data_IF_374370375155
#
_entry.id   IF_374370375155
#
_cell.length_a   1.000
_cell.length_b   1.000
_cell.length_c   1.000
_cell.angle_alpha   90.00
_cell.angle_beta   90.00
_cell.angle_gamma   90.00
#
_symmetry.space_group_name_H-M   'P 1'
#
loop_
_entity.id
_entity.type
_entity.pdbx_description
1 polymer ?
#
# COMPACT_ATOMS: atom_id res chain seq x y z
N UNK A 1 -5.08 -10.81 2.53
CA UNK A 1 -4.10 -11.62 1.77
C UNK A 1 -5.03 -13.34 1.21
N UNK A 2 -4.82 -14.18 2.29
CA UNK A 2 -5.61 -14.87 1.52
C UNK A 2 -7.17 -15.17 0.80
N UNK A 3 -7.61 -14.64 1.20
CA UNK A 3 -9.07 -14.31 0.61
C UNK A 3 -9.29 -13.52 -1.28
N UNK A 4 -8.46 -12.92 -1.32
CA UNK A 4 -7.97 -12.69 -2.27
C UNK A 4 -7.42 -13.12 -3.53
N UNK A 5 -6.46 -14.00 -3.08
CA UNK A 5 -5.82 -15.29 -3.87
C UNK A 5 -7.00 -16.16 -3.64
N UNK A 6 -7.35 -16.97 -3.21
CA UNK A 6 -8.41 -17.63 -3.24
C UNK A 6 -9.69 -17.17 -4.45
N UNK A 7 -10.34 -15.84 -4.35
CA UNK A 7 -10.72 -15.33 -5.14
C UNK A 7 -10.57 -15.46 -6.38
N UNK A 8 -8.89 -15.16 -6.72
CA UNK A 8 -8.49 -14.94 -8.34
C UNK A 8 -8.53 -16.72 -8.39
N UNK A 9 -7.73 -17.35 -7.82
CA UNK A 9 -8.11 -18.82 -7.81
C UNK A 9 -9.32 -19.84 -8.57
N UNK A 10 -10.76 -18.97 -7.65
CA UNK A 10 -11.89 -19.32 -7.91
C UNK A 10 -12.35 -18.46 -9.12
N UNK A 11 -12.09 -17.99 -9.26
CA UNK A 11 -12.20 -17.30 -10.61
C UNK A 11 -11.66 -17.63 -11.92
N UNK A 12 -10.45 -18.11 -11.95
CA UNK A 12 -9.46 -18.95 -12.97
C UNK A 12 -10.24 -20.33 -13.09
N UNK A 13 -10.71 -21.23 -11.65
CA UNK A 13 -11.53 -21.99 -12.29
C UNK A 13 -13.15 -22.52 -12.47
N UNK A 14 -13.60 -21.32 -12.30
CA UNK A 14 -14.80 -20.84 -12.79
C UNK A 14 -14.83 -20.52 -14.01
N UNK A 15 -13.81 -20.39 -15.20
CA UNK A 15 -13.42 -19.09 -16.63
C UNK A 15 -13.92 -18.04 -16.16
N UNK A 16 -13.76 -17.19 -15.24
CA UNK A 16 -13.69 -15.68 -15.39
C UNK A 16 -12.65 -14.64 -14.89
N UNK A 17 -11.38 -16.02 -15.10
CA UNK A 17 -10.54 -14.71 -14.34
C UNK A 17 -9.85 -14.35 -16.01
N UNK A 18 -8.56 -13.05 -15.92
CA UNK A 18 -8.53 -12.10 -16.62
C UNK A 18 -7.85 -12.07 -17.90
N UNK A 19 -7.32 -13.76 -17.98
CA UNK A 19 -7.06 -14.53 -18.82
C UNK A 19 -7.50 -15.28 -20.03
N UNK A 20 -8.98 -15.64 -19.20
CA UNK A 20 -10.12 -16.50 -19.70
C UNK A 20 -11.07 -15.16 -20.60
N UNK A 21 -11.07 -14.02 -19.75
CA UNK A 21 -11.88 -13.18 -20.31
C UNK A 21 -10.79 -12.43 -21.91
N UNK A 22 -9.59 -12.24 -21.40
CA UNK A 22 -8.92 -11.87 -22.54
C UNK A 22 -8.86 -13.01 -23.84
N UNK A 23 -8.53 -14.57 -23.90
CA UNK A 23 -8.68 -15.28 -24.75
C UNK A 23 -10.50 -14.99 -25.12
N UNK A 24 -11.62 -14.92 -25.12
CA UNK A 24 -12.92 -14.84 -25.10
C UNK A 24 -12.62 -13.19 -26.13
N UNK A 25 -12.07 -12.32 -25.53
CA UNK A 25 -12.23 -11.23 -26.23
C UNK A 25 -11.13 -11.15 -27.59
N UNK A 26 -10.56 -11.71 -27.60
CA UNK A 26 -9.61 -12.39 -29.00
C UNK A 26 -10.72 -12.78 -30.07
N UNK A 27 -11.39 -14.39 -29.21
CA UNK A 27 -12.31 -14.68 -30.15
C UNK A 27 -13.50 -14.43 -30.82
N UNK A 28 -13.75 -13.30 -30.05
CA UNK A 28 -14.93 -12.35 -30.44
C UNK A 28 -14.19 -11.03 -31.23
N UNK A 29 -13.07 -10.87 -31.08
CA UNK A 29 -12.53 -10.07 -32.24
C UNK A 29 -12.64 -10.27 -33.94
N UNK A 30 -11.86 -11.60 -33.30
CA UNK A 30 -11.40 -12.59 -34.92
C UNK A 30 -12.65 -12.59 -35.43
N UNK A 31 -13.91 -13.25 -35.00
CA UNK A 31 -15.62 -12.92 -35.35
C UNK A 31 -15.77 -11.98 -36.01
N UNK A 32 -15.76 -10.85 -35.39
CA UNK A 32 -16.36 -9.27 -35.95
C UNK A 32 -15.39 -9.31 -37.06
N UNK A 33 -14.10 -9.04 -37.50
CA UNK A 33 -13.23 -8.20 -38.17
C UNK A 33 -12.61 -9.41 -38.85
N UNK A 34 -12.78 -10.42 -38.84
CA UNK A 34 -12.07 -11.82 -40.17
C UNK A 34 -11.04 -12.19 -40.00
N UNK A 35 -10.23 -11.53 -39.10
CA UNK A 35 -8.84 -11.45 -38.85
C UNK A 35 -8.34 -13.05 -38.44
N UNK A 36 -6.83 -13.12 -38.62
CA UNK A 36 -6.21 -14.16 -37.98
C UNK A 36 -6.60 -14.67 -36.43
N UNK A 37 -5.77 -15.49 -35.48
CA UNK A 37 -5.83 -15.53 -34.07
C UNK A 37 -4.95 -14.51 -33.80
N UNK A 38 -3.69 -14.57 -34.13
CA UNK A 38 -2.06 -14.16 -33.81
C UNK A 38 -2.74 -12.50 -34.23
N UNK A 39 -3.18 -12.40 -35.33
CA UNK A 39 -3.16 -10.24 -35.30
C UNK A 39 -4.54 -10.01 -34.60
N UNK A 40 -5.58 -11.05 -33.85
CA UNK A 40 -6.80 -10.34 -33.17
C UNK A 40 -5.97 -10.02 -31.25
N UNK A 41 -4.95 -11.38 -31.17
CA UNK A 41 -3.93 -11.22 -29.94
C UNK A 41 -3.42 -10.32 -30.11
N UNK A 42 -2.36 -9.74 -31.01
CA UNK A 42 -1.97 -8.59 -30.94
C UNK A 42 -2.40 -7.07 -31.09
N UNK A 43 -4.00 -7.08 -31.33
CA UNK A 43 -4.12 -6.23 -31.69
C UNK A 43 -4.99 -5.57 -29.99
N UNK A 44 -5.64 -7.22 -29.69
CA UNK A 44 -6.00 -6.80 -27.97
C UNK A 44 -4.84 -6.61 -27.13
N UNK A 45 -3.83 -7.02 -27.17
CA UNK A 45 -2.52 -7.23 -26.64
C UNK A 45 -1.99 -5.48 -26.80
N UNK A 46 -2.06 -4.89 -27.62
CA UNK A 46 -1.60 -3.12 -28.04
C UNK A 46 -2.67 -2.53 -27.46
N UNK A 47 -4.44 -2.58 -27.43
CA UNK A 47 -5.32 -2.43 -26.77
C UNK A 47 -4.63 -2.02 -25.22
N UNK A 48 -4.63 -3.41 -24.38
CA UNK A 48 -4.14 -3.20 -23.22
C UNK A 48 -3.22 -2.64 -23.11
N UNK A 49 -1.91 -2.42 -23.87
CA UNK A 49 -0.93 -1.66 -23.35
C UNK A 49 -1.12 -0.49 -23.50
N UNK A 50 -1.87 0.00 -24.14
CA UNK A 50 -1.98 1.78 -24.84
C UNK A 50 -3.26 1.65 -23.62
N UNK A 51 -3.78 0.96 -23.06
CA UNK A 51 -4.41 1.21 -21.78
C UNK A 51 -3.58 1.72 -20.52
N UNK A 52 -2.71 0.65 -20.37
CA UNK A 52 -2.06 0.58 -19.26
C UNK A 52 -0.94 2.24 -19.06
N UNK A 53 -0.61 2.73 -20.41
CA UNK A 53 0.01 3.81 -20.69
C UNK A 53 -0.63 5.05 -20.69
N UNK A 54 -2.57 5.02 -21.26
CA UNK A 54 -2.98 6.01 -20.84
C UNK A 54 -2.91 5.96 -19.22
N UNK A 55 -3.28 5.57 -18.31
CA UNK A 55 -3.44 5.65 -16.96
C UNK A 55 -2.50 5.88 -16.22
N UNK A 56 -0.51 5.46 -17.08
CA UNK A 56 0.44 6.30 -16.19
C UNK A 56 -0.01 7.93 -16.43
N UNK A 57 -0.47 8.12 -17.64
CA UNK A 57 -0.46 9.51 -18.12
C UNK A 57 -1.36 10.42 -17.63
N UNK A 58 -2.06 10.24 -17.28
CA UNK A 58 -3.71 10.41 -16.79
C UNK A 58 -4.23 10.63 -15.33
N UNK A 59 -3.94 9.24 -14.86
CA UNK A 59 -4.02 8.57 -13.63
C UNK A 59 -3.16 8.55 -12.60
N UNK A 60 -1.70 8.50 -13.00
CA UNK A 60 -0.34 9.20 -12.89
C UNK A 60 -0.27 8.04 -11.58
N UNK A 61 -0.73 6.57 -11.90
CA UNK A 61 -0.79 5.38 -11.49
C UNK A 61 -1.29 4.66 -12.38
N UNK A 62 -0.85 3.14 -12.23
CA UNK A 62 -1.57 2.03 -12.93
C UNK A 62 -2.64 1.80 -11.97
N UNK A 63 -3.89 1.48 -12.60
CA UNK A 63 -5.12 0.84 -11.55
C UNK A 63 -4.38 -0.76 -11.12
N UNK A 64 -4.97 -1.10 -10.46
CA UNK A 64 -4.90 -2.78 -10.49
C UNK A 64 -4.87 -3.64 -11.10
N UNK A 65 -6.64 -3.18 -11.80
CA UNK A 65 -7.37 -3.55 -12.85
C UNK A 65 -6.62 -3.60 -14.13
N UNK A 66 -6.07 -2.46 -14.25
CA UNK A 66 -5.67 -2.51 -16.21
C UNK A 66 -4.09 -3.10 -16.07
N UNK A 67 -3.65 -2.86 -14.94
CA UNK A 67 -2.42 -3.90 -14.82
C UNK A 67 -2.61 -5.01 -15.10
N UNK A 68 -3.13 -5.92 -14.00
CA UNK A 68 -3.76 -7.35 -14.32
C UNK A 68 -4.13 -7.71 -15.19
N UNK A 69 -5.14 -6.44 -16.56
CA UNK A 69 -5.69 -7.13 -17.60
C UNK A 69 -4.41 -7.17 -18.52
N UNK A 70 -3.27 -6.42 -18.58
CA UNK A 70 -1.94 -6.27 -19.57
C UNK A 70 -1.44 -7.60 -18.53
N UNK A 71 -0.85 -8.17 -17.42
CA UNK A 71 -0.66 -9.37 -17.16
C UNK A 71 -1.26 -10.89 -17.83
N UNK A 72 -2.10 -10.62 -18.15
CA UNK A 72 -3.03 -11.69 -18.41
C UNK A 72 -3.01 -11.79 -19.68
N UNK A 73 -3.11 -10.87 -20.74
CA UNK A 73 -2.88 -10.69 -21.78
C UNK A 73 -1.19 -10.84 -22.03
N UNK A 74 -0.18 -10.71 -21.12
CA UNK A 74 1.28 -11.30 -21.58
C UNK A 74 0.74 -12.90 -21.28
N UNK A 75 0.60 -13.26 -20.16
CA UNK A 75 0.64 -14.85 -19.99
C UNK A 75 0.40 -15.58 -20.64
N UNK A 76 -1.04 -14.97 -21.35
CA UNK A 76 -1.94 -15.48 -22.28
C UNK A 76 -1.41 -15.82 -23.14
N UNK A 77 -0.62 -14.53 -24.59
CA UNK A 77 0.18 -14.51 -25.53
C UNK A 77 1.91 -15.38 -25.21
N UNK A 78 2.52 -15.30 -24.39
CA UNK A 78 3.81 -15.79 -24.29
C UNK A 78 3.83 -17.05 -22.97
N UNK A 79 2.54 -17.17 -22.19
CA UNK A 79 2.63 -18.22 -21.11
C UNK A 79 3.64 -18.07 -19.85
N UNK A 80 3.20 -17.92 -18.81
CA UNK A 80 4.08 -17.65 -17.21
C UNK A 80 5.24 -18.03 -17.40
N UNK A 81 6.03 -18.59 -18.21
CA UNK A 81 7.40 -19.12 -18.35
C UNK A 81 8.18 -18.23 -18.79
N UNK A 82 7.54 -17.49 -20.66
CA UNK A 82 7.28 -16.56 -21.17
C UNK A 82 7.97 -15.75 -20.33
N UNK A 83 7.01 -15.29 -19.91
CA UNK A 83 7.15 -13.32 -18.91
C UNK A 83 8.13 -13.56 -17.99
N UNK A 84 8.21 -14.81 -17.47
CA UNK A 84 9.26 -14.94 -16.42
C UNK A 84 10.61 -14.65 -16.89
N UNK A 85 11.03 -15.47 -18.39
CA UNK A 85 12.12 -15.04 -18.83
C UNK A 85 12.32 -13.47 -19.58
N UNK A 86 11.08 -12.86 -19.84
CA UNK A 86 11.20 -11.57 -20.42
C UNK A 86 11.58 -10.59 -19.25
N UNK A 87 11.40 -10.81 -17.63
CA UNK A 87 11.85 -10.23 -16.46
C UNK A 87 13.19 -10.98 -16.42
N UNK A 88 13.91 -11.69 -16.52
CA UNK A 88 15.21 -12.16 -16.10
C UNK A 88 15.70 -11.48 -17.02
N UNK A 89 15.88 -11.61 -18.22
CA UNK A 89 16.70 -10.59 -19.30
C UNK A 89 16.55 -9.64 -18.98
N UNK A 90 15.43 -8.91 -18.50
CA UNK A 90 15.64 -7.54 -18.47
C UNK A 90 16.80 -6.73 -17.45
N UNK A 91 16.99 -7.72 -16.45
CA UNK A 91 18.27 -7.22 -15.95
C UNK A 91 19.62 -7.68 -16.79
N UNK A 92 19.44 -8.59 -17.82
CA UNK A 92 20.64 -8.66 -18.54
C UNK A 92 21.38 -7.22 -19.31
N UNK A 93 22.66 -7.44 -19.22
CA UNK A 93 23.37 -6.55 -19.31
C UNK A 93 23.44 -5.81 -20.93
N UNK A 94 23.18 -7.16 -21.95
CA UNK A 94 22.85 -7.16 -23.18
C UNK A 94 21.96 -5.95 -23.54
N UNK A 95 21.14 -6.39 -22.79
CA UNK A 95 19.68 -5.04 -22.95
C UNK A 95 19.78 -4.01 -22.40
N UNK A 96 20.52 -3.51 -22.04
CA UNK A 96 21.18 -1.94 -20.99
C UNK A 96 20.72 -1.29 -21.92
N UNK A 97 20.77 0.13 -21.50
CA UNK A 97 19.90 0.84 -20.23
C UNK A 97 19.21 1.44 -20.85
N UNK A 98 18.06 2.05 -20.89
CA UNK A 98 17.36 3.09 -21.40
C UNK A 98 17.96 4.53 -20.13
N UNK A 99 18.77 5.12 -20.96
CA UNK A 99 19.06 6.47 -20.10
C UNK A 99 17.91 7.65 -20.22
N UNK A 100 17.39 7.04 -18.67
CA UNK A 100 16.06 8.28 -18.54
C UNK A 100 17.00 9.26 -17.29
N UNK A 101 16.59 10.82 -18.15
CA UNK A 101 16.85 11.74 -17.23
C UNK A 101 16.22 11.18 -15.66
N UNK A 102 16.59 11.85 -14.56
CA UNK A 102 16.23 11.67 -13.25
C UNK A 102 14.78 12.09 -12.87
N UNK A 103 13.85 11.83 -12.06
CA UNK A 103 12.59 11.99 -12.24
C UNK A 103 12.80 13.47 -11.97
N UNK A 104 12.17 14.81 -11.65
CA UNK A 104 12.29 16.22 -11.48
C UNK A 104 11.16 16.57 -10.53
N UNK A 105 11.95 17.24 -9.99
CA UNK A 105 11.10 17.74 -8.49
C UNK A 105 8.99 18.06 -9.41
N UNK A 106 9.06 18.12 -10.06
CA UNK A 106 7.82 17.86 -10.59
C UNK A 106 6.92 16.97 -9.92
N UNK A 107 7.46 15.69 -10.86
CA UNK A 107 7.43 14.39 -10.65
C UNK A 107 7.38 13.89 -9.42
N UNK A 108 8.14 14.17 -8.62
CA UNK A 108 8.04 13.79 -7.16
C UNK A 108 7.25 14.32 -6.59
N UNK A 109 6.42 15.70 -6.66
CA UNK A 109 5.61 16.42 -5.90
C UNK A 109 4.06 15.40 -6.67
N UNK A 110 4.13 15.19 -7.57
CA UNK A 110 3.03 14.65 -8.65
C UNK A 110 2.93 13.25 -7.72
N UNK A 111 3.81 12.21 -7.55
CA UNK A 111 3.80 11.20 -6.50
C UNK A 111 3.48 11.25 -5.27
N UNK A 112 3.78 12.31 -4.54
CA UNK A 112 3.86 12.74 -3.22
C UNK A 112 2.41 13.04 -2.95
N UNK A 113 1.32 13.82 -4.12
CA UNK A 113 0.33 13.99 -4.48
C UNK A 113 -0.52 12.73 -4.72
N UNK A 114 -0.33 12.26 -5.15
CA UNK A 114 -1.17 10.75 -5.52
C UNK A 114 -1.26 9.96 -4.13
N UNK A 115 0.02 9.71 -3.23
CA UNK A 115 0.19 8.94 -1.91
C UNK A 115 -0.88 9.56 -1.09
N UNK A 116 -0.58 11.23 -0.92
CA UNK A 116 -1.33 12.24 -0.35
C UNK A 116 -2.95 11.60 -0.60
N UNK A 117 -3.27 11.69 -1.53
CA UNK A 117 -5.00 11.61 -2.08
C UNK A 117 -5.21 10.57 -2.19
N UNK A 118 -4.48 9.50 -1.97
CA UNK A 118 -4.91 7.85 -2.11
C UNK A 118 -5.01 7.50 -0.78
N UNK A 119 -3.96 7.57 0.30
CA UNK A 119 -3.67 7.59 1.59
C UNK A 119 -4.07 8.53 2.90
N UNK A 120 -5.07 9.14 2.91
CA UNK A 120 -5.92 10.40 3.88
C UNK A 120 -4.94 11.64 4.61
N UNK A 121 -4.41 11.65 2.61
CA UNK A 121 -3.32 12.72 3.83
C UNK A 121 -2.11 12.45 3.96
N UNK A 122 -1.63 11.24 3.44
CA UNK A 122 -0.34 10.34 4.38
C UNK A 122 0.44 10.43 3.36
N UNK A 123 1.81 11.32 3.33
CA UNK A 123 3.22 10.67 2.20
C UNK A 123 4.25 9.51 2.60
N UNK A 124 4.71 8.42 2.10
CA UNK A 124 6.02 7.61 2.17
C UNK A 124 7.05 8.67 2.80
N UNK A 125 7.95 8.18 3.07
CA UNK A 125 9.43 8.75 2.86
C UNK A 125 10.08 8.84 1.51
N UNK A 126 11.12 9.99 1.54
CA UNK A 126 11.37 11.01 0.48
C UNK A 126 11.76 9.50 -0.93
N UNK A 127 12.52 8.64 0.21
CA UNK A 127 13.39 7.87 -0.87
C UNK A 127 12.36 6.79 -1.67
N UNK A 128 11.26 6.52 -1.00
CA UNK A 128 9.82 5.53 -1.63
C UNK A 128 9.03 6.89 -2.97
N UNK A 129 9.05 7.85 -2.56
CA UNK A 129 8.36 8.79 -3.24
C UNK A 129 9.13 9.13 -4.31
N UNK A 130 10.76 9.13 -4.43
CA UNK A 130 11.54 8.91 -5.34
C UNK A 130 11.34 8.09 -6.62
N UNK A 131 11.95 6.85 -5.45
CA UNK A 131 12.07 5.33 -6.29
C UNK A 131 10.49 4.97 -7.00
N UNK A 132 9.70 5.34 -6.57
CA UNK A 132 8.20 5.35 -7.21
C UNK A 132 8.08 6.53 -8.59
N UNK A 133 7.93 7.33 -8.63
CA UNK A 133 8.73 8.40 -9.37
C UNK A 133 9.28 8.09 -10.74
N UNK A 134 10.61 7.54 -10.29
CA UNK A 134 11.19 6.91 -11.33
C UNK A 134 10.91 5.72 -11.83
N UNK A 135 10.15 4.83 -11.11
CA UNK A 135 9.63 3.25 -12.01
C UNK A 135 8.50 4.45 -12.95
N UNK A 136 8.24 5.53 -12.08
CA UNK A 136 6.89 5.41 -13.23
C UNK A 136 7.19 6.15 -14.53
N UNK A 137 8.52 6.84 -14.34
CA UNK A 137 9.03 7.24 -15.75
C UNK A 137 9.61 6.31 -16.61
N UNK A 138 10.18 5.17 -15.91
CA UNK A 138 10.89 3.88 -16.55
C UNK A 138 9.54 3.12 -17.58
N UNK A 139 8.66 3.36 -16.66
CA UNK A 139 6.88 2.56 -17.38
C UNK A 139 6.78 3.19 -18.19
N UNK A 140 6.16 4.62 -18.25
CA UNK A 140 5.79 5.79 -19.68
C UNK A 140 6.86 5.48 -21.09
N UNK A 141 8.55 6.00 -20.69
CA UNK A 141 9.14 5.98 -21.39
C UNK A 141 9.35 4.38 -22.29
N UNK A 142 9.48 3.42 -21.50
CA UNK A 142 9.41 2.01 -22.08
C UNK A 142 8.16 1.80 -22.84
N UNK A 143 6.99 2.27 -22.63
CA UNK A 143 5.74 2.28 -22.96
C UNK A 143 5.95 2.82 -24.20
N UNK A 144 6.08 3.93 -24.29
CA UNK A 144 6.76 5.06 -25.68
C UNK A 144 7.33 4.17 -26.45
N UNK A 145 8.42 4.04 -26.09
CA UNK A 145 9.55 3.31 -27.07
C UNK A 145 8.53 1.81 -27.64
N UNK A 146 8.12 1.49 -27.18
CA UNK A 146 7.87 -0.19 -27.54
C UNK A 146 6.42 0.24 -28.48
N UNK A 147 5.37 1.00 -27.93
CA UNK A 147 4.44 1.07 -29.01
C UNK A 147 4.84 2.71 -30.53
N UNK A 148 6.48 2.76 -30.14
CA UNK A 148 6.81 3.77 -31.11
C UNK A 148 8.06 2.84 -32.31
N UNK A 149 7.71 1.29 -31.54
CA UNK A 149 8.52 0.31 -32.73
C UNK A 149 8.07 -0.04 -34.30
N UNK A 150 8.93 0.03 -35.22
CA UNK A 150 8.20 0.18 -36.49
C UNK A 150 8.00 -1.02 -37.00
N UNK A 151 9.08 -2.16 -36.02
CA UNK A 151 8.63 -3.58 -35.89
C UNK A 151 7.02 -4.29 -35.55
N UNK A 152 6.35 -3.66 -34.71
CA UNK A 152 5.34 -3.56 -34.10
C UNK A 152 4.11 -3.77 -35.67
N UNK A 153 4.40 -2.75 -36.69
CA UNK A 153 3.47 -2.78 -37.57
C UNK A 153 3.82 -4.07 -38.83
N UNK A 154 4.87 -4.52 -38.94
CA UNK A 154 5.49 -5.45 -40.04
C UNK A 154 4.65 -6.83 -40.05
N UNK A 155 4.85 -7.53 -38.35
CA UNK A 155 4.61 -8.73 -37.72
C UNK A 155 3.29 -8.86 -37.21
N UNK A 156 2.11 -10.07 -37.95
CA UNK A 156 1.16 -10.02 -37.34
C UNK A 156 0.79 -11.26 -35.25
N UNK A 157 1.95 -11.58 -35.42
CA UNK A 157 2.36 -12.41 -34.58
C UNK A 157 3.62 -11.74 -33.59
N UNK A 158 2.66 -11.01 -32.08
CA UNK A 158 3.78 -10.95 -30.95
C UNK A 158 4.95 -11.88 -30.48
N UNK A 159 4.66 -13.18 -30.64
CA UNK A 159 5.47 -14.25 -30.56
C UNK A 159 7.07 -13.87 -31.23
N UNK A 160 6.75 -14.70 -32.52
CA UNK A 160 7.55 -14.00 -33.33
C UNK A 160 8.56 -12.69 -33.44
N UNK A 161 7.22 -11.56 -33.02
CA UNK A 161 8.18 -10.50 -33.11
C UNK A 161 9.12 -10.40 -32.22
N UNK A 162 8.87 -10.77 -30.86
CA UNK A 162 9.40 -11.07 -29.24
C UNK A 162 11.29 -11.65 -29.93
N UNK A 163 10.67 -13.06 -30.17
CA UNK A 163 11.98 -13.94 -30.92
C UNK A 163 12.86 -13.00 -31.80
N UNK A 164 12.23 -12.45 -32.60
CA UNK A 164 13.08 -11.47 -33.58
C UNK A 164 13.95 -10.21 -32.54
N UNK A 165 13.24 -9.62 -31.95
CA UNK A 165 13.69 -8.11 -31.19
C UNK A 165 13.66 -8.61 -29.74
N UNK A 166 14.21 -9.37 -29.28
CA UNK A 166 14.53 -9.57 -27.89
C UNK A 166 14.43 -8.51 -27.05
N UNK A 167 15.16 -7.57 -27.40
CA UNK A 167 15.02 -6.11 -26.90
C UNK A 167 13.73 -5.47 -26.61
N UNK A 168 12.73 -5.53 -27.45
CA UNK A 168 10.76 -5.66 -26.72
C UNK A 168 10.72 -6.47 -25.69
N UNK A 169 11.12 -7.75 -25.57
CA UNK A 169 10.63 -9.05 -24.53
C UNK A 169 11.33 -8.15 -23.36
N UNK A 170 12.75 -7.59 -23.28
CA UNK A 170 13.38 -7.26 -22.23
C UNK A 170 12.82 -5.82 -21.45
N UNK A 171 12.05 -4.94 -22.28
CA UNK A 171 11.30 -3.63 -22.22
C UNK A 171 9.97 -4.00 -21.47
N UNK A 172 9.21 -5.05 -22.24
CA UNK A 172 7.99 -5.44 -21.44
C UNK A 172 8.70 -6.05 -20.02
N UNK A 173 9.80 -6.90 -20.20
CA UNK A 173 9.68 -7.18 -18.37
C UNK A 173 10.57 -6.26 -17.24
N UNK A 174 11.08 -4.66 -17.91
CA UNK A 174 11.78 -3.73 -16.68
C UNK A 174 9.74 -3.16 -16.63
N UNK A 175 8.93 -2.98 -17.46
CA UNK A 175 7.63 -2.38 -16.82
C UNK A 175 7.14 -3.38 -15.85
N UNK A 176 7.01 -4.33 -16.18
CA UNK A 176 6.22 -5.12 -15.05
C UNK A 176 7.21 -5.29 -14.04
N UNK A 177 9.06 -5.34 -13.46
CA UNK A 177 9.32 -5.43 -12.38
C UNK A 177 9.19 -3.94 -11.79
N UNK A 178 9.52 -2.67 -12.94
CA UNK A 178 8.73 -1.59 -12.69
C UNK A 178 7.69 -1.02 -11.45
N UNK A 179 6.74 -1.68 -12.24
CA UNK A 179 5.24 -1.78 -11.70
C UNK A 179 5.39 -2.75 -9.95
N UNK A 180 5.70 -3.64 -10.11
CA UNK A 180 5.56 -4.89 -8.81
C UNK A 180 6.62 -4.27 -7.82
N UNK A 181 7.70 -3.45 -8.33
CA UNK A 181 8.54 -2.58 -7.15
C UNK A 181 7.60 -1.21 -6.64
N UNK A 182 6.88 -0.70 -7.36
CA UNK A 182 5.78 0.59 -6.88
C UNK A 182 4.38 -0.12 -5.97
N UNK A 183 4.13 -1.20 -6.63
CA UNK A 183 2.78 -2.01 -5.71
C UNK A 183 3.65 -2.48 -4.52
N UNK A 184 4.97 -3.33 -4.40
CA UNK A 184 5.07 -3.12 -2.92
C UNK A 184 5.98 -1.91 -2.48
N UNK A 185 6.02 -1.16 -2.40
CA UNK A 185 5.88 0.34 -2.34
C UNK A 185 5.03 0.73 -1.54
N UNK A 186 3.68 0.39 -2.34
CA UNK A 186 2.33 0.70 -1.67
C UNK A 186 1.75 0.17 -0.72
N UNK A 187 1.74 -0.93 -0.56
CA UNK A 187 1.37 -2.19 -0.37
C UNK A 187 2.01 -2.41 1.34
N UNK A 188 3.57 -1.76 1.30
CA UNK A 188 3.90 -1.55 2.58
C UNK A 188 3.73 -0.67 3.20
N UNK A 189 3.78 0.48 2.39
CA UNK A 189 2.88 1.83 2.99
C UNK A 189 1.93 1.71 3.65
N UNK A 190 0.61 1.43 2.98
CA UNK A 190 -0.37 1.31 3.25
C UNK A 190 -0.41 -0.12 4.82
N UNK A 191 0.61 -0.76 4.97
CA UNK A 191 0.41 -1.91 6.25
C UNK A 191 1.03 -1.22 7.28
N UNK A 192 2.02 -0.17 6.95
CA UNK A 192 2.79 0.90 7.88
C UNK A 192 1.03 1.89 8.74
N UNK A 193 0.68 2.48 7.66
CA UNK A 193 -0.65 3.40 8.43
C UNK A 193 -1.49 2.27 8.84
N UNK A 194 -1.97 1.23 8.35
CA UNK A 194 -2.54 0.25 9.25
C UNK A 194 -2.04 -0.41 10.34
N UNK A 195 -0.95 -0.47 10.88
CA UNK A 195 -0.18 -0.31 12.12
C UNK A 195 0.02 0.48 13.13
N UNK A 196 0.23 1.71 12.49
CA UNK A 196 0.12 2.65 12.84
C UNK A 196 -1.34 3.26 14.04
N UNK A 197 -2.64 3.22 12.66
CA UNK A 197 -3.62 3.35 13.67
C UNK A 197 -3.99 2.26 14.67
N UNK A 198 -3.71 0.96 14.56
CA UNK A 198 -4.14 0.13 15.00
C UNK A 198 -3.02 0.41 16.60
N UNK A 199 -1.51 0.87 17.06
CA UNK A 199 -1.01 1.24 17.56
C UNK A 199 -1.46 2.43 18.12
N UNK A 200 -2.19 3.70 17.61
CA UNK A 200 -2.42 4.25 18.10
C UNK A 200 -4.05 4.15 18.98
N UNK A 201 -4.82 3.19 18.82
CA UNK A 201 -6.20 2.30 19.43
C UNK A 201 -5.66 1.76 20.32
N UNK A 202 -4.71 1.02 20.12
CA UNK A 202 -3.77 0.38 21.74
C UNK A 202 -3.74 0.94 22.66
N UNK A 203 -2.53 2.45 22.20
CA UNK A 203 -1.85 3.26 23.02
C UNK A 203 -3.03 3.70 24.02
N UNK A 204 -4.24 4.44 23.31
CA UNK A 204 -5.43 4.66 23.82
C UNK A 204 -6.22 4.21 24.50
N UNK A 205 -6.60 2.52 24.15
CA UNK A 205 -7.05 2.06 24.67
C UNK A 205 -6.13 1.25 26.55
N UNK A 206 -5.22 1.70 26.16
CA UNK A 206 -4.16 1.05 27.29
C UNK A 206 -4.32 2.67 28.38
N UNK A 207 -4.15 3.88 27.75
CA UNK A 207 -4.41 5.18 28.39
C UNK A 207 -6.09 4.57 29.15
N UNK A 208 -6.93 4.41 28.67
CA UNK A 208 -7.72 4.74 28.62
C UNK A 208 -8.12 3.69 30.03
N UNK A 209 -7.62 2.15 30.38
CA UNK A 209 -7.69 1.58 30.78
C UNK A 209 -6.92 1.71 32.14
N UNK A 210 -5.47 2.36 32.22
CA UNK A 210 -5.04 2.82 33.01
C UNK A 210 -5.28 3.75 33.75
N UNK A 211 -6.26 4.91 33.35
CA UNK A 211 -7.45 5.95 33.59
C UNK A 211 -8.47 5.57 34.79
N UNK A 212 -9.16 4.33 34.01
CA UNK A 212 -9.82 3.45 34.90
C UNK A 212 -9.06 2.66 36.44
N UNK A 213 -8.25 1.93 36.03
CA UNK A 213 -7.72 1.13 37.14
C UNK A 213 -6.95 2.21 38.13
N UNK A 214 -6.24 3.15 37.89
CA UNK A 214 -5.54 4.63 38.71
C UNK A 214 -6.58 5.47 39.50
N UNK A 215 -7.78 5.67 38.42
CA UNK A 215 -8.58 6.74 39.08
C UNK A 215 -10.04 6.42 39.73
N UNK A 216 -10.67 5.97 38.15
CA UNK A 216 -12.32 5.74 38.40
C UNK A 216 -12.13 4.03 39.77
N UNK A 217 -11.89 3.60 39.43
CA UNK A 217 -11.26 2.36 40.23
C UNK A 217 -11.35 2.91 41.80
N UNK A 218 -10.26 3.79 41.89
CA UNK A 218 -9.69 3.94 43.31
C UNK A 218 -10.84 5.30 43.99
N UNK A 219 -11.13 6.20 42.75
CA UNK A 219 -12.29 7.33 43.29
C UNK A 219 -13.41 6.64 43.42
N UNK A 220 -13.81 5.74 42.92
CA UNK A 220 -15.45 4.89 43.01
C UNK A 220 -15.40 4.13 44.77
N UNK A 221 -14.09 3.43 44.61
CA UNK A 221 -14.14 2.96 45.89
C UNK A 221 -13.70 3.83 47.40
N UNK A 222 -13.39 4.64 46.98
CA UNK A 222 -12.97 6.28 47.91
C UNK A 222 -14.93 6.67 48.14
N UNK A 223 -15.85 6.62 47.01
CA UNK A 223 -16.92 7.24 47.32
C UNK A 223 -18.13 5.66 48.14
N UNK A 224 -18.02 4.99 47.82
CA UNK A 224 -18.06 3.54 48.56
C UNK A 224 -17.77 3.96 50.41
N UNK A 225 -16.33 3.71 50.87
CA UNK A 225 -16.13 4.18 51.99
C UNK A 225 -16.44 5.15 52.68
N UNK A 226 -16.20 6.32 51.76
CA UNK A 226 -16.69 7.77 52.47
C UNK A 226 -18.14 7.56 52.70
N UNK A 227 -19.45 6.68 52.30
CA UNK A 227 -20.29 6.50 52.50
C UNK A 227 -20.67 5.55 53.66
N UNK A 228 -20.26 4.72 53.84
CA UNK A 228 -19.64 3.48 55.27
C UNK A 228 -19.12 3.94 56.41
N UNK A 229 -18.76 4.90 56.52
CA UNK A 229 -18.60 5.48 58.03
C UNK A 229 -16.98 5.29 58.62
N UNK A 230 -16.43 4.26 58.11
CA UNK A 230 -15.15 3.82 58.56
C UNK A 230 -14.23 4.86 58.58
N UNK A 231 -13.54 4.93 59.88
CA UNK A 231 -12.87 5.59 60.00
C UNK A 231 -11.05 4.75 59.27
N UNK A 232 -10.97 5.09 58.04
CA UNK A 232 -9.82 4.50 57.50
C UNK A 232 -9.04 5.51 58.05
N UNK A 233 -7.69 4.65 58.61
CA UNK A 233 -6.28 5.16 58.37
C UNK A 233 -5.22 6.02 57.29
N UNK A 234 -5.88 7.27 57.49
CA UNK A 234 -5.31 8.02 56.17
C UNK A 234 -4.06 7.89 55.52
N UNK A 235 -3.28 7.42 56.68
CA UNK A 235 -1.75 7.45 56.71
C UNK A 235 -1.40 5.81 55.55
N UNK A 236 -2.47 4.99 55.32
CA UNK A 236 -2.08 3.87 54.50
C UNK A 236 -2.38 4.58 52.92
N UNK A 237 -3.53 5.01 52.77
CA UNK A 237 -4.61 5.29 51.59
C UNK A 237 -4.08 6.55 50.95
N UNK A 238 -2.64 7.38 51.71
CA UNK A 238 -1.78 8.43 50.95
C UNK A 238 -0.66 7.72 50.89
N UNK A 239 -0.45 7.12 51.79
CA UNK A 239 1.27 6.08 51.15
C UNK A 239 0.82 5.30 49.82
N UNK A 240 -0.31 4.52 49.50
CA UNK A 240 -0.53 3.76 48.02
C UNK A 240 -0.93 4.98 47.12
N UNK A 241 -1.38 6.26 47.38
CA UNK A 241 -1.63 6.62 46.42
C UNK A 241 -0.14 7.39 45.63
N UNK A 242 0.45 8.09 46.64
CA UNK A 242 1.74 8.34 46.33
C UNK A 242 2.27 7.38 45.70
N UNK A 243 2.58 6.02 46.00
CA UNK A 243 3.09 5.34 45.38
C UNK A 243 2.71 4.78 43.72
N UNK A 244 1.46 5.16 44.07
CA UNK A 244 0.71 4.45 42.41
C UNK A 244 1.20 6.17 41.79
N UNK A 245 1.43 7.24 41.70
CA UNK A 245 1.59 8.26 41.40
C UNK A 245 3.30 8.65 41.05
N UNK A 246 4.00 7.91 42.09
CA UNK A 246 5.40 7.46 41.58
C UNK A 246 5.93 6.83 40.79
N UNK A 247 4.53 5.88 40.55
CA UNK A 247 4.79 4.43 38.80
C UNK A 247 4.71 5.42 37.51
N UNK A 248 3.51 5.85 37.70
CA UNK A 248 3.32 6.97 36.63
C UNK A 248 4.30 8.13 36.37
N UNK A 249 5.14 8.50 37.48
CA UNK A 249 5.63 9.59 37.21
C UNK A 249 7.22 8.91 36.02
N UNK A 250 7.64 7.68 36.39
CA UNK A 250 8.73 6.63 35.58
C UNK A 250 7.70 6.36 34.31
N UNK A 251 6.89 6.64 34.26
CA UNK A 251 6.52 6.15 32.67
C UNK A 251 6.43 7.58 31.52
N UNK A 252 7.01 8.60 32.30
CA UNK A 252 6.45 10.05 31.58
C UNK A 252 5.60 10.77 31.25
N UNK A 253 5.95 11.64 30.53
CA UNK A 253 4.84 13.06 30.43
C UNK A 253 3.63 13.62 30.73
N UNK A 254 2.50 12.26 30.53
CA UNK A 254 1.25 12.34 30.70
C UNK A 254 1.02 12.25 31.94
N UNK A 255 1.65 12.07 32.75
CA UNK A 255 1.39 11.88 34.35
C UNK A 255 1.96 13.53 35.53
N UNK A 256 2.50 14.53 34.69
CA UNK A 256 2.54 15.59 35.38
C UNK A 256 1.45 16.44 35.65
N UNK A 257 0.60 16.36 34.80
CA UNK A 257 -0.85 17.39 34.59
C UNK A 257 -1.36 16.22 35.81
N UNK A 258 -1.98 14.96 35.57
CA UNK A 258 -2.87 14.55 36.51
C UNK A 258 -2.12 14.54 37.94
N UNK A 259 -1.00 14.26 38.62
CA UNK A 259 -0.11 14.58 39.77
C UNK A 259 0.10 15.97 40.68
N UNK A 260 -0.53 16.59 39.36
CA UNK A 260 -0.95 18.68 39.93
C UNK A 260 -2.57 18.37 40.13
N UNK A 261 -3.69 17.75 39.50
CA UNK A 261 -4.53 17.27 39.73
C UNK A 261 -5.05 17.11 40.93
N UNK A 262 -4.16 15.77 41.63
CA UNK A 262 -4.31 15.00 42.29
C UNK A 262 -3.96 15.37 43.62
N UNK A 263 -2.57 16.18 43.35
CA UNK A 263 -2.06 16.96 44.79
C UNK A 263 -3.20 17.83 44.86
N UNK A 264 -3.89 18.47 44.37
CA UNK A 264 -4.85 20.07 44.62
C UNK A 264 -6.05 19.31 45.06
N UNK A 265 -6.86 18.19 44.69
CA UNK A 265 -8.03 17.55 45.15
C UNK A 265 -7.52 17.00 46.50
N UNK A 266 -6.27 16.30 46.66
CA UNK A 266 -5.57 15.89 48.34
C UNK A 266 -6.20 17.12 49.10
N UNK A 267 -5.50 18.33 48.98
CA UNK A 267 -5.31 19.66 49.06
C UNK A 267 -6.92 20.12 49.89
N UNK A 268 -7.80 20.11 48.70
CA UNK A 268 -8.89 20.41 49.02
C UNK A 268 -9.76 19.70 49.96
N UNK A 269 -9.16 18.08 50.25
CA UNK A 269 -10.15 17.04 51.31
C UNK A 269 -9.37 17.94 52.50
N UNK A 270 -8.03 17.68 52.62
CA UNK A 270 -7.34 17.76 53.92
C UNK A 270 -7.78 19.70 54.57
N UNK A 271 -8.00 20.33 53.89
CA UNK A 271 -8.64 21.41 54.06
C UNK A 271 -10.08 21.31 54.91
N UNK A 272 -11.35 20.48 54.44
CA UNK A 272 -12.27 19.97 54.47
C UNK A 272 -12.59 19.42 55.78
N UNK A 273 -11.26 18.42 55.98
CA UNK A 273 -11.05 17.82 57.18
C UNK A 273 -10.72 18.42 58.60
N UNK A 274 -9.91 19.60 58.41
CA UNK A 274 -9.94 20.62 59.41
C UNK A 274 -10.38 21.80 59.90
N UNK A 275 -11.75 21.90 59.36
CA UNK A 275 -12.60 22.54 59.82
C UNK A 275 -13.48 21.85 60.30
#
# INVERSE_FOLDING_TARGET
>A
MFKEKIKDLGRRMTGEGPEVIFKQEVARYEAMHGVSHEAAEKALFLDRFNALQHELTYNRAISDETHRAFVASLNEVFGKNGVADMKRDSATPIYRALLLSPASLAEFNQTANYFKTKFENKVPGVAVVKDCAENKKIIEALSTRFMGDPSLAGVGDLEALIAAHPELGADLGKILSAKELSDMHERRFEAGIRFNRSMETLGNTARESLGTMVWKAPSEWWKVVGKSGEKLNFEYCAKTTIATAKLLHKEGKAGTKLLVEAAKTAKAYIDKTRT
#
